data_IF_609103072400
#
_entry.id   IF_609103072400
#
_cell.length_a   1.000
_cell.length_b   1.000
_cell.length_c   1.000
_cell.angle_alpha   90.00
_cell.angle_beta   90.00
_cell.angle_gamma   90.00
#
_symmetry.space_group_name_H-M   'P 1'
#
loop_
_entity.id
_entity.type
_entity.pdbx_description
1 polymer ?
#
# COMPACT_ATOMS: atom_id res chain seq x y z
N UNK A 1 8.23 -8.60 -10.57
CA UNK A 1 7.42 -8.22 -9.44
C UNK A 1 7.90 -6.32 -8.79
N UNK A 2 7.16 -5.77 -8.12
CA UNK A 2 7.48 -4.65 -7.84
C UNK A 2 6.51 -3.82 -6.86
N UNK A 3 7.56 -2.70 -5.77
CA UNK A 3 6.81 -2.42 -4.51
C UNK A 3 5.77 -2.14 -4.06
N UNK A 4 4.87 -1.17 -5.12
CA UNK A 4 4.00 -1.05 -4.76
C UNK A 4 2.79 -2.50 -5.30
N UNK A 5 2.33 -3.22 -6.14
CA UNK A 5 2.34 -4.26 -6.06
C UNK A 5 2.28 -5.48 -4.78
N UNK A 6 3.66 -5.18 -4.30
CA UNK A 6 3.36 -6.34 -2.96
C UNK A 6 3.02 -5.76 -1.75
N UNK A 7 2.96 -4.05 -1.35
CA UNK A 7 2.57 -3.43 -0.63
C UNK A 7 1.27 -3.72 -1.40
N UNK A 8 0.39 -3.39 -1.84
CA UNK A 8 -0.94 -3.62 -2.62
C UNK A 8 -1.38 -5.26 -1.96
N UNK A 9 -0.53 -5.95 -1.87
CA UNK A 9 -1.00 -7.61 -1.63
C UNK A 9 -0.48 -7.80 -0.09
N UNK A 10 0.01 -6.73 0.53
CA UNK A 10 0.04 -6.53 2.27
C UNK A 10 -1.35 -6.29 2.66
N UNK A 11 -1.50 -4.91 2.01
CA UNK A 11 -2.93 -4.25 2.46
C UNK A 11 -4.03 -5.12 2.18
N UNK A 12 -4.44 -6.28 1.34
CA UNK A 12 -5.39 -7.39 1.13
C UNK A 12 -4.84 -8.02 2.57
N UNK A 13 -3.79 -8.80 2.60
CA UNK A 13 -3.27 -9.57 3.80
C UNK A 13 -3.81 -9.05 5.17
N UNK A 14 -3.64 -7.80 5.18
CA UNK A 14 -3.88 -7.13 6.66
C UNK A 14 -5.54 -6.81 6.49
N UNK A 15 -6.31 -6.61 5.61
CA UNK A 15 -7.63 -6.72 5.34
C UNK A 15 -8.54 -7.95 5.85
N UNK A 16 -7.91 -8.77 5.10
CA UNK A 16 -8.37 -10.76 5.52
C UNK A 16 -8.09 -11.12 6.51
N UNK A 17 -6.97 -10.47 7.66
CA UNK A 17 -7.01 -10.73 8.73
C UNK A 17 -7.91 -10.16 9.94
N UNK A 18 -8.20 -8.63 9.39
CA UNK A 18 -9.08 -7.90 10.10
C UNK A 18 -9.95 -8.51 10.26
N UNK A 19 -10.66 -8.46 8.74
CA UNK A 19 -12.05 -9.39 8.99
C UNK A 19 -12.28 -10.92 10.07
N UNK A 20 -10.99 -11.81 10.25
CA UNK A 20 -10.74 -12.82 10.90
C UNK A 20 -10.66 -12.49 12.34
N UNK A 21 -10.07 -11.77 12.34
CA UNK A 21 -9.88 -11.07 13.78
C UNK A 21 -11.37 -11.65 15.03
N UNK A 22 -11.59 -11.46 15.77
CA UNK A 22 -13.02 -11.42 16.56
C UNK A 22 -12.98 -10.34 17.98
N UNK A 23 -11.16 -9.61 18.08
CA UNK A 23 -11.27 -9.15 18.58
C UNK A 23 -11.18 -7.48 17.88
N UNK A 24 -12.45 -6.33 18.55
CA UNK A 24 -12.47 -5.31 17.67
C UNK A 24 -11.48 -4.70 17.57
N UNK A 25 -10.51 -4.24 19.13
CA UNK A 25 -9.78 -3.28 18.80
C UNK A 25 -8.63 -4.08 17.58
N UNK A 26 -7.88 -5.06 18.13
CA UNK A 26 -6.81 -6.05 16.88
C UNK A 26 -7.47 -5.90 15.45
N UNK A 27 -8.75 -5.91 15.35
CA UNK A 27 -9.07 -5.50 14.02
C UNK A 27 -9.28 -4.56 13.38
N UNK A 28 -9.63 -3.35 14.09
CA UNK A 28 -9.24 -2.21 13.90
C UNK A 28 -7.79 -1.64 12.99
N UNK A 29 -6.63 -2.36 14.08
CA UNK A 29 -5.17 -1.79 14.39
C UNK A 29 -4.91 -2.91 12.76
N UNK A 30 -5.67 -3.85 12.78
CA UNK A 30 -5.13 -4.57 11.36
C UNK A 30 -5.69 -3.51 10.06
N UNK A 31 -6.53 -2.71 9.88
CA UNK A 31 -7.68 -1.99 8.79
C UNK A 31 -6.87 -0.67 8.84
N UNK A 32 -6.33 -0.33 9.78
CA UNK A 32 -5.28 1.19 10.13
C UNK A 32 -4.10 0.66 9.12
N UNK A 33 -3.38 -0.48 9.64
CA UNK A 33 -2.27 -1.33 8.69
C UNK A 33 -2.54 -1.57 7.14
N UNK A 34 -3.91 -1.90 7.03
CA UNK A 34 -4.45 -2.22 5.69
C UNK A 34 -4.27 -0.43 4.84
N UNK A 35 -4.66 0.47 5.08
CA UNK A 35 -4.87 1.85 4.72
C UNK A 35 -3.66 2.29 4.57
N UNK A 36 -2.40 2.07 5.64
CA UNK A 36 -1.27 2.80 5.71
C UNK A 36 -0.43 1.84 4.47
N UNK A 37 -0.84 0.56 4.17
CA UNK A 37 0.18 -0.32 3.21
C UNK A 37 -0.49 0.48 1.58
N UNK A 38 -1.76 0.54 1.72
CA UNK A 38 -2.33 1.67 0.21
C UNK A 38 -1.50 2.63 -0.10
N UNK A 39 -1.43 3.55 1.24
CA UNK A 39 -0.95 4.93 0.84
C UNK A 39 0.18 5.18 0.34
N UNK A 40 0.73 3.78 1.06
CA UNK A 40 2.26 3.58 0.57
C UNK A 40 2.56 3.06 -0.86
N UNK A 41 1.43 2.32 -0.75
CA UNK A 41 1.55 2.02 -2.65
C UNK A 41 1.56 2.90 -3.60
N UNK A 42 0.66 4.24 -3.65
CA UNK A 42 0.19 5.25 -4.02
C UNK A 42 1.36 6.20 -4.31
N UNK A 43 1.97 6.52 -2.85
CA UNK A 43 3.28 6.93 -2.67
C UNK A 43 4.48 6.90 -3.90
N UNK A 44 4.47 5.22 -3.76
CA UNK A 44 5.67 4.41 -4.55
C UNK A 44 5.27 5.27 -6.07
N UNK A 45 3.73 4.28 -6.52
CA UNK A 45 3.61 4.63 -7.83
C UNK A 45 3.55 6.26 -8.33
N UNK A 46 3.35 6.99 -7.49
CA UNK A 46 3.47 9.11 -7.65
C UNK A 46 4.63 9.36 -8.01
N UNK A 47 5.86 8.61 -7.02
CA UNK A 47 7.23 8.95 -7.21
C UNK A 47 8.01 8.15 -8.36
N UNK A 48 7.76 7.11 -8.49
CA UNK A 48 7.97 6.10 -10.13
C UNK A 48 7.17 7.02 -11.31
N UNK A 49 6.07 7.39 -11.14
CA UNK A 49 5.88 8.42 -12.16
C UNK A 49 6.50 9.76 -12.28
N UNK A 50 6.90 10.99 -11.28
CA UNK A 50 7.32 11.99 -11.23
C UNK A 50 9.13 11.87 -11.47
N UNK A 51 9.60 10.45 -11.22
CA UNK A 51 11.04 10.29 -12.00
C UNK A 51 11.22 9.78 -13.37
N UNK A 52 10.00 8.66 -14.00
CA UNK A 52 9.74 9.21 -15.56
C UNK A 52 9.58 10.48 -16.06
N UNK A 53 8.58 11.41 -15.46
CA UNK A 53 8.73 12.55 -16.15
C UNK A 53 9.73 13.51 -16.48
N UNK A 54 10.11 13.49 -15.18
CA UNK A 54 11.52 14.34 -14.95
C UNK A 54 12.29 13.51 -16.54
N UNK A 55 12.91 12.40 -16.23
CA UNK A 55 14.07 11.55 -17.58
C UNK A 55 13.30 12.26 -18.52
N UNK A 56 12.52 12.12 -18.97
CA UNK A 56 11.68 12.87 -20.26
C UNK A 56 11.97 14.06 -20.63
N UNK A 57 11.90 14.90 -19.62
CA UNK A 57 12.14 16.52 -20.14
C UNK A 57 13.48 16.56 -20.08
N UNK A 58 14.40 15.76 -19.54
CA UNK A 58 16.25 16.40 -19.91
C UNK A 58 16.47 15.98 -20.91
N UNK A 59 15.57 14.63 -21.82
CA UNK A 59 15.76 13.90 -23.00
C UNK A 59 15.56 14.57 -24.15
#
# INVERSE_FOLDING_TARGET
MGIAKDLKKQAKTAEQAAVRTADEFAAEQMKSLAQAFRAQAEVVKRNKKKKKDELHRKS
#
